data_IF_802482230554
#
_entry.id   IF_802482230554
#
_cell.length_a   1.000
_cell.length_b   1.000
_cell.length_c   1.000
_cell.angle_alpha   90.00
_cell.angle_beta   90.00
_cell.angle_gamma   90.00
#
_symmetry.space_group_name_H-M   'P 1'
#
loop_
_entity.id
_entity.type
_entity.pdbx_description
1 polymer ?
#
# COMPACT_ATOMS: atom_id res chain seq x y z
N UNK A 1 20.93 5.60 16.61
CA UNK A 1 20.48 4.81 15.73
C UNK A 1 19.24 3.77 15.73
N UNK A 2 18.07 4.60 15.64
CA UNK A 2 17.11 3.88 15.88
C UNK A 2 15.87 3.29 14.77
N UNK A 3 16.76 3.42 13.65
CA UNK A 3 15.59 3.27 12.11
C UNK A 3 15.52 2.58 11.45
N UNK A 4 16.16 1.35 11.43
CA UNK A 4 15.75 0.12 10.48
C UNK A 4 14.83 -0.83 10.46
N UNK A 5 14.48 -1.24 12.34
CA UNK A 5 13.83 -1.95 12.52
C UNK A 5 12.03 -1.19 12.23
N UNK A 6 11.96 -0.46 12.73
CA UNK A 6 11.03 0.39 12.42
C UNK A 6 10.23 0.64 10.90
N UNK A 7 11.44 0.58 9.85
CA UNK A 7 10.86 0.84 8.56
C UNK A 7 10.48 -0.39 8.05
N UNK A 8 11.59 -2.33 8.28
CA UNK A 8 10.60 -3.06 8.02
C UNK A 8 9.80 -3.70 8.78
N UNK A 9 9.16 -2.86 9.60
CA UNK A 9 8.12 -3.45 11.07
C UNK A 9 6.45 -2.77 9.71
N UNK A 10 6.69 -1.61 9.89
CA UNK A 10 5.55 -0.96 9.13
C UNK A 10 5.16 -1.92 7.95
N UNK A 11 5.90 -1.76 7.18
CA UNK A 11 5.75 -2.72 5.82
C UNK A 11 4.76 -4.14 5.81
N UNK A 12 5.43 -4.92 7.11
CA UNK A 12 5.26 -5.92 7.32
C UNK A 12 3.73 -6.00 7.91
N UNK A 13 3.53 -4.90 8.65
CA UNK A 13 2.27 -4.33 9.34
C UNK A 13 1.42 -4.80 8.29
N UNK A 14 1.63 -3.64 7.59
CA UNK A 14 0.91 -3.01 6.53
C UNK A 14 0.56 -4.39 5.11
N UNK A 15 1.05 -5.11 5.50
CA UNK A 15 1.05 -6.33 4.12
C UNK A 15 1.74 -5.73 2.73
N UNK A 16 2.01 -4.95 3.02
CA UNK A 16 2.73 -3.66 1.46
C UNK A 16 3.91 -4.36 1.63
N UNK A 17 3.64 -4.11 -0.39
CA UNK A 17 4.87 -4.66 -0.53
C UNK A 17 5.15 -3.39 -1.83
N UNK A 18 6.01 -3.31 -2.50
CA UNK A 18 6.39 -2.23 -3.23
C UNK A 18 7.63 -2.65 -4.26
N UNK A 19 7.01 -3.46 -5.59
CA UNK A 19 8.00 -3.73 -6.80
C UNK A 19 8.40 -2.21 -7.60
N UNK A 20 9.41 -1.80 -7.50
CA UNK A 20 10.37 -0.81 -8.57
C UNK A 20 10.55 -1.10 -10.11
N UNK A 21 10.76 -2.44 -10.22
CA UNK A 21 11.40 -2.67 -11.41
C UNK A 21 9.57 -3.29 -12.48
N UNK A 22 8.52 -3.53 -11.78
CA UNK A 22 8.05 -4.37 -12.49
C UNK A 22 6.69 -2.82 -12.19
N UNK A 23 6.92 -1.98 -11.43
CA UNK A 23 6.00 -0.88 -11.21
C UNK A 23 4.71 -1.28 -10.63
N UNK A 24 4.72 -1.96 -9.92
CA UNK A 24 3.69 -2.80 -8.80
C UNK A 24 3.46 -2.17 -7.51
N UNK A 25 2.60 -2.25 -6.83
CA UNK A 25 2.41 -2.28 -5.49
C UNK A 25 1.49 -3.44 -4.95
N UNK A 26 2.03 -4.20 -3.92
CA UNK A 26 1.16 -5.68 -3.71
C UNK A 26 0.53 -5.08 -2.41
N UNK A 27 -0.96 -5.26 -1.83
CA UNK A 27 -1.16 -5.42 -0.70
C UNK A 27 -1.97 -6.14 0.48
N UNK A 28 -1.75 -6.27 1.60
CA UNK A 28 -3.04 -7.48 2.15
C UNK A 28 -2.71 -7.43 3.39
N UNK A 29 -3.45 -6.22 3.60
CA UNK A 29 -3.89 -5.31 4.89
C UNK A 29 -4.28 -6.56 5.98
N UNK A 30 -3.84 -6.48 6.89
CA UNK A 30 -3.90 -7.24 8.37
C UNK A 30 -4.27 -6.35 8.93
N UNK A 31 -5.68 -6.74 9.83
CA UNK A 31 -6.41 -5.74 10.91
C UNK A 31 -6.48 -6.89 12.04
N UNK A 32 -5.40 -5.94 13.20
CA UNK A 32 -5.37 -6.81 14.34
C UNK A 32 -6.90 -6.95 15.37
N UNK A 33 -6.71 -7.93 16.08
CA UNK A 33 -8.27 -8.36 16.82
C UNK A 33 -8.59 -7.14 17.34
N UNK A 34 -10.01 -6.50 17.12
CA UNK A 34 -10.34 -5.47 18.01
C UNK A 34 -10.10 -4.09 17.31
N UNK A 35 -9.19 -3.93 16.30
CA UNK A 35 -9.59 -2.88 15.36
C UNK A 35 -10.15 -3.06 14.01
N UNK A 36 -10.91 -2.35 13.80
CA UNK A 36 -12.18 -2.23 12.27
C UNK A 36 -11.24 -1.42 11.36
N UNK A 37 -10.34 -0.46 12.14
CA UNK A 37 -9.75 0.93 11.03
C UNK A 37 -7.99 0.31 11.05
N UNK A 38 -7.46 0.75 10.02
CA UNK A 38 -5.72 0.90 10.13
C UNK A 38 -5.36 2.32 9.46
N UNK A 39 -4.72 2.82 10.05
CA UNK A 39 -4.21 4.01 9.80
C UNK A 39 -2.74 4.14 9.70
N UNK A 40 -1.70 3.49 8.66
CA UNK A 40 -0.12 3.52 9.08
C UNK A 40 0.46 4.03 8.02
N UNK A 41 1.69 4.73 8.55
CA UNK A 41 2.75 5.47 7.07
C UNK A 41 3.34 3.79 7.02
N UNK A 42 3.92 3.50 5.92
CA UNK A 42 4.66 2.45 4.80
C UNK A 42 6.04 3.28 4.19
N UNK A 43 7.28 3.03 4.61
CA UNK A 43 8.32 3.25 4.39
C UNK A 43 8.94 2.68 3.22
N UNK A 44 9.05 2.58 1.75
CA UNK A 44 10.17 2.21 1.23
C UNK A 44 11.08 3.00 0.93
N UNK A 45 12.47 2.87 0.02
CA UNK A 45 13.92 3.25 -0.28
C UNK A 45 13.27 4.60 -1.41
N UNK A 46 12.13 4.34 -2.21
CA UNK A 46 12.31 5.35 -3.34
C UNK A 46 10.60 6.40 -2.98
N UNK A 47 10.13 5.59 -2.04
CA UNK A 47 8.09 6.27 -1.70
C UNK A 47 7.78 5.84 -0.91
N UNK A 48 7.19 6.88 0.26
CA UNK A 48 6.43 6.80 1.16
C UNK A 48 4.79 6.74 0.98
N UNK A 49 4.30 5.80 1.50
CA UNK A 49 2.95 5.59 1.84
C UNK A 49 1.94 5.97 2.80
N UNK A 50 0.92 6.94 3.10
CA UNK A 50 -0.18 6.16 3.96
C UNK A 50 -1.20 5.06 3.61
N UNK A 51 -1.24 4.55 4.31
CA UNK A 51 -1.91 3.08 4.28
C UNK A 51 -3.53 3.48 5.04
N UNK A 52 -4.22 3.30 4.32
CA UNK A 52 -5.57 3.49 5.04
C UNK A 52 -6.83 2.49 4.53
N UNK A 53 -7.15 1.18 5.65
CA UNK A 53 -7.53 0.21 5.35
C UNK A 53 -9.12 0.22 6.64
N UNK A 54 -10.24 -0.06 6.36
CA UNK A 54 -11.48 -0.37 6.84
C UNK A 54 -11.66 -1.62 6.53
N UNK A 55 -12.04 -2.70 7.82
CA UNK A 55 -12.20 -4.43 7.45
C UNK A 55 -13.87 -3.96 6.78
N UNK A 56 -14.81 -3.08 7.71
CA UNK A 56 -15.96 -3.67 7.36
C UNK A 56 -16.62 -2.92 5.98
N UNK A 57 -15.91 -2.16 5.87
CA UNK A 57 -16.11 -1.53 3.92
C UNK A 57 -15.34 -2.12 3.22
N UNK A 58 -14.03 -2.88 3.21
CA UNK A 58 -13.05 -3.18 2.80
C UNK A 58 -12.34 -2.30 1.64
N UNK A 59 -12.42 -0.93 2.06
CA UNK A 59 -11.52 0.10 0.94
C UNK A 59 -10.45 0.20 1.54
N UNK A 60 -9.27 0.30 0.84
CA UNK A 60 -7.88 0.38 1.00
C UNK A 60 -8.37 2.17 0.43
N UNK A 61 -7.00 2.53 0.94
CA UNK A 61 -6.44 4.21 0.49
C UNK A 61 -4.85 3.96 0.59
N UNK A 62 -4.26 4.59 -0.36
CA UNK A 62 -2.79 4.53 -0.26
C UNK A 62 -2.52 5.94 -1.09
N UNK A 63 -1.95 6.78 -0.06
CA UNK A 63 -2.05 8.58 -0.39
C UNK A 63 -0.57 8.38 -0.33
N UNK A 64 0.41 9.13 -1.45
CA UNK A 64 2.26 9.11 -1.19
C UNK A 64 2.04 10.32 -0.83
N UNK A 65 2.96 9.98 0.76
CA UNK A 65 3.54 11.09 1.54
C UNK A 65 4.95 11.31 0.68
N UNK A 66 5.47 11.08 0.05
CA UNK A 66 7.27 11.62 -0.07
C UNK A 66 7.43 10.17 -1.56
N UNK A 67 8.00 10.87 -2.66
CA UNK A 67 8.68 10.00 -3.71
C UNK A 67 9.83 11.11 -3.64
N UNK A 68 10.89 10.28 -4.50
CA UNK A 68 12.58 10.26 -4.75
C UNK A 68 12.06 10.41 -6.15
N UNK A 69 10.94 10.11 -6.89
CA UNK A 69 10.71 10.20 -8.31
C UNK A 69 9.68 10.68 -8.56
N UNK A 70 9.05 11.67 -8.60
CA UNK A 70 7.87 12.15 -8.62
C UNK A 70 6.88 11.87 -9.81
N UNK A 71 7.36 11.64 -11.13
CA UNK A 71 7.11 11.07 -12.27
C UNK A 71 6.76 9.46 -12.39
N UNK A 72 7.70 9.04 -11.27
CA UNK A 72 7.40 7.47 -11.54
C UNK A 72 5.94 6.93 -11.55
N UNK A 73 5.24 5.81 -12.44
CA UNK A 73 4.07 5.27 -12.41
C UNK A 73 4.05 3.78 -11.85
N UNK A 74 3.04 3.43 -10.84
CA UNK A 74 2.67 2.49 -10.95
C UNK A 74 1.19 1.77 -11.65
N UNK A 75 1.69 0.71 -12.20
CA UNK A 75 1.00 0.48 -13.64
C UNK A 75 -0.07 -0.80 -12.65
N UNK A 76 -0.05 -1.42 -11.94
CA UNK A 76 -0.27 -2.25 -11.12
C UNK A 76 -0.57 -2.34 -9.91
N UNK A 77 -1.73 -2.86 -8.99
CA UNK A 77 -2.02 -2.54 -7.87
C UNK A 77 -2.39 -4.10 -7.32
N UNK A 78 -1.69 -4.71 -6.52
CA UNK A 78 -2.59 -6.29 -6.43
C UNK A 78 -2.41 -6.48 -5.08
N UNK A 79 -4.31 -7.08 -4.75
CA UNK A 79 -4.16 -7.59 -3.43
C UNK A 79 -3.76 -9.24 -3.38
N UNK A 80 -3.23 -9.39 -2.72
CA UNK A 80 -2.78 -10.89 -2.31
C UNK A 80 -3.89 -11.61 -0.41
N UNK A 81 -4.58 -12.05 -0.74
CA UNK A 81 -5.33 -12.97 -0.21
C UNK A 81 -4.54 -14.15 1.00
N UNK A 82 -5.00 -15.00 1.88
CA UNK A 82 -4.51 -15.38 3.24
C UNK A 82 -4.29 -16.50 1.97
N UNK A 83 -4.43 -16.86 1.12
CA UNK A 83 -4.22 -18.59 0.58
C UNK A 83 -2.50 -18.09 -0.74
N UNK A 84 -2.34 -16.68 -0.81
CA UNK A 84 -1.22 -16.11 -1.57
C UNK A 84 -2.21 -16.08 -2.71
N UNK A 85 -3.13 -15.98 -3.16
CA UNK A 85 -3.35 -15.33 -4.51
C UNK A 85 -3.27 -14.11 -4.50
N UNK A 86 -3.10 -13.84 -5.87
CA UNK A 86 -2.78 -12.21 -6.29
C UNK A 86 -4.31 -11.76 -7.21
N UNK A 87 -5.05 -10.71 -6.73
CA UNK A 87 -6.06 -10.18 -7.73
C UNK A 87 -5.72 -9.23 -7.77
N UNK A 88 -5.89 -8.54 -9.19
CA UNK A 88 -5.91 -7.10 -9.81
C UNK A 88 -6.85 -6.02 -9.06
N UNK A 89 -5.97 -5.14 -8.39
CA UNK A 89 -7.14 -4.32 -8.06
C UNK A 89 -7.45 -3.20 -9.97
N UNK A 90 -8.49 -2.25 -9.38
CA UNK A 90 -8.82 -1.60 -10.91
C UNK A 90 -8.15 -0.11 -10.28
N UNK A 91 -7.51 0.16 -11.55
CA UNK A 91 -6.81 1.81 -11.92
C UNK A 91 -7.14 1.88 -13.22
N UNK A 92 -7.87 2.92 -12.98
CA UNK A 92 -8.25 4.07 -13.89
C UNK A 92 -7.61 4.58 -14.81
N UNK A 93 -6.26 4.74 -13.90
CA UNK A 93 -5.35 5.84 -15.07
C UNK A 93 -4.00 5.26 -13.96
N UNK A 94 -2.59 5.20 -14.28
CA UNK A 94 -1.33 4.90 -13.95
C UNK A 94 -1.65 5.82 -12.35
N UNK A 95 -1.39 5.52 -11.31
CA UNK A 95 -1.38 5.57 -10.04
C UNK A 95 0.56 6.44 -9.96
N UNK A 96 0.56 7.71 -10.41
CA UNK A 96 1.66 8.46 -10.18
C UNK A 96 2.27 9.01 -8.49
N UNK A 97 3.59 8.64 -8.40
CA UNK A 97 3.91 8.62 -7.35
C UNK A 97 4.55 10.15 -7.11
N UNK A 98 3.27 11.51 -7.00
CA UNK A 98 3.22 12.24 -6.82
C UNK A 98 3.01 12.81 -5.25
N UNK A 99 3.19 13.63 -4.33
CA UNK A 99 3.30 14.21 -3.20
C UNK A 99 1.83 14.17 -3.22
N UNK A 100 1.08 13.58 -2.67
CA UNK A 100 -0.55 13.94 -2.40
C UNK A 100 -1.39 13.21 -2.61
N UNK A 101 -0.97 12.72 -4.49
CA UNK A 101 -1.69 11.46 -5.11
C UNK A 101 -2.73 10.23 -3.81
N UNK A 102 -3.77 10.05 -4.60
CA UNK A 102 -4.52 9.09 -3.80
C UNK A 102 -5.06 8.38 -4.31
N UNK A 103 -4.87 6.96 -4.27
CA UNK A 103 -5.52 5.58 -4.92
C UNK A 103 -6.45 5.14 -3.72
N UNK A 104 -7.68 4.64 -4.24
CA UNK A 104 -8.50 4.33 -3.51
C UNK A 104 -9.47 3.10 -4.30
N UNK A 105 -9.32 1.88 -3.70
CA UNK A 105 -9.73 0.63 -3.66
C UNK A 105 -10.91 -0.13 -3.50
N UNK A 106 -11.23 -1.50 -3.97
CA UNK A 106 -12.15 -2.05 -2.64
C UNK A 106 -11.25 -3.20 -2.83
N UNK A 107 -10.99 -4.31 -1.83
CA UNK A 107 -10.66 -5.51 -1.73
C UNK A 107 -11.66 -6.73 -2.18
N UNK A 108 -11.56 -7.33 -2.67
CA UNK A 108 -12.09 -8.53 -3.37
C UNK A 108 -11.81 -9.50 -2.27
N UNK A 109 -12.44 -10.00 -0.99
CA UNK A 109 -12.52 -11.05 -0.06
C UNK A 109 -12.96 -12.67 -0.97
#
# INVERSE_FOLDING_TARGET
MTHPVIWAVLPALAGMFYNVADETIIISPKVLAGTDNIRLPVFFPKAWFMMEFNINTKYVSLTVIYSKNPEANIEKILYRNLQGHDFRLPLLQPFILEEGEVWKGEIPY
#
